data_IF_546172177164
#
_entry.id   IF_546172177164
#
_cell.length_a   1.000
_cell.length_b   1.000
_cell.length_c   1.000
_cell.angle_alpha   90.00
_cell.angle_beta   90.00
_cell.angle_gamma   90.00
#
_symmetry.space_group_name_H-M   'P 1'
#
loop_
_entity.id
_entity.type
_entity.pdbx_description
1 polymer ?
#
# COMPACT_ATOMS: atom_id res chain seq x y z
N UNK A 1 5.78 4.53 16.77
CA UNK A 1 4.83 4.25 15.68
C UNK A 1 4.21 2.73 16.03
N UNK A 2 2.79 2.52 16.05
CA UNK A 2 2.30 1.48 16.51
C UNK A 2 1.87 0.62 15.62
N UNK A 3 1.84 -0.63 15.56
CA UNK A 3 1.70 -1.73 14.00
C UNK A 3 -0.28 -1.29 13.65
N UNK A 4 -0.81 -0.76 14.72
CA UNK A 4 -2.86 -0.23 14.24
C UNK A 4 -3.02 -2.26 13.52
N UNK A 5 -4.63 -1.68 13.32
CA UNK A 5 -5.15 -2.77 13.30
C UNK A 5 -6.31 -2.52 12.40
N UNK A 6 -6.16 -2.75 10.91
CA UNK A 6 -7.12 -3.10 9.78
C UNK A 6 -8.46 -4.15 10.07
N UNK A 7 -9.55 -3.17 10.29
CA UNK A 7 -10.55 -3.22 10.93
C UNK A 7 -11.72 -2.17 10.08
N UNK A 8 -12.97 -3.22 9.59
CA UNK A 8 -13.99 -2.57 8.93
C UNK A 8 -13.50 -2.51 7.40
N UNK A 9 -14.56 -2.05 6.85
CA UNK A 9 -14.62 -1.32 5.14
C UNK A 9 -14.66 0.27 5.08
N UNK A 10 -14.06 0.18 3.80
CA UNK A 10 -13.18 2.14 3.42
C UNK A 10 -14.54 2.57 3.58
N UNK A 11 -14.59 3.58 3.80
CA UNK A 11 -15.72 4.86 4.23
C UNK A 11 -15.42 6.03 3.36
N UNK A 12 -14.30 5.97 2.92
CA UNK A 12 -13.90 6.79 1.84
C UNK A 12 -13.17 6.08 1.21
N UNK A 13 -12.98 6.94 0.07
CA UNK A 13 -11.69 6.56 -1.31
C UNK A 13 -12.56 5.32 -2.11
N UNK A 14 -13.99 5.02 -1.56
CA UNK A 14 -14.52 3.66 -2.25
C UNK A 14 -15.03 3.92 -3.47
N UNK A 15 -15.16 5.16 -3.76
CA UNK A 15 -16.19 5.75 -5.22
C UNK A 15 -14.92 6.19 -6.13
N UNK A 16 -15.09 6.07 -7.27
CA UNK A 16 -14.43 6.51 -8.24
C UNK A 16 -14.69 8.16 -8.78
N UNK A 17 -13.65 8.51 -8.48
CA UNK A 17 -13.41 10.13 -8.54
C UNK A 17 -12.58 10.97 -9.74
N UNK A 18 -11.60 9.80 -10.57
CA UNK A 18 -11.04 9.67 -11.62
C UNK A 18 -11.05 8.78 -13.05
N UNK A 19 -11.11 9.00 -13.86
CA UNK A 19 -11.10 8.26 -14.85
C UNK A 19 -12.63 7.21 -15.49
N UNK A 20 -12.19 6.51 -16.14
CA UNK A 20 -13.67 5.55 -16.32
C UNK A 20 -13.92 4.10 -15.41
N UNK A 21 -12.78 3.85 -14.86
CA UNK A 21 -12.44 2.32 -15.15
C UNK A 21 -11.63 2.64 -13.30
N UNK A 22 -11.63 1.34 -12.39
CA UNK A 22 -10.85 1.61 -11.68
C UNK A 22 -10.63 -0.30 -11.08
N UNK A 23 -9.77 -0.09 -10.07
CA UNK A 23 -9.47 -1.36 -9.05
C UNK A 23 -9.72 -1.02 -8.25
N UNK A 24 -10.61 -2.19 -7.33
CA UNK A 24 -11.00 -1.85 -5.78
C UNK A 24 -10.46 -2.97 -5.24
N UNK A 25 -10.10 -2.73 -4.10
CA UNK A 25 -9.62 -3.83 -2.51
C UNK A 25 -10.98 -4.63 -2.53
N UNK A 26 -10.71 -6.19 -2.16
CA UNK A 26 -11.76 -7.00 -2.03
C UNK A 26 -10.97 -7.05 -0.60
N UNK A 27 -9.78 -7.24 -0.57
CA UNK A 27 -9.63 -7.69 0.98
C UNK A 27 -8.70 -6.31 2.19
N UNK A 28 -8.61 -7.02 3.01
CA UNK A 28 -7.64 -5.98 3.95
C UNK A 28 -5.95 -6.74 3.83
N UNK A 29 -5.57 -5.54 3.36
CA UNK A 29 -3.81 -5.72 3.27
C UNK A 29 -3.11 -4.28 3.73
N UNK A 30 -1.74 -4.97 3.53
CA UNK A 30 -1.12 -3.96 3.48
C UNK A 30 -0.05 -4.07 2.53
N UNK A 31 -0.05 -2.72 1.43
CA UNK A 31 0.81 -2.60 0.28
C UNK A 31 1.94 -2.12 0.42
N UNK A 32 2.82 -2.41 -0.58
CA UNK A 32 4.46 -1.71 0.00
C UNK A 32 4.39 -0.76 -1.16
N UNK A 33 5.09 0.04 -1.22
CA UNK A 33 5.05 0.93 -2.34
C UNK A 33 6.33 -0.02 -3.80
N UNK A 34 6.54 -0.86 -3.14
CA UNK A 34 7.14 -1.33 -4.45
C UNK A 34 6.12 -2.30 -4.87
N UNK A 35 5.26 -3.10 -4.80
CA UNK A 35 4.01 -3.39 -5.06
C UNK A 35 3.18 -2.87 -5.97
N UNK A 36 3.29 -1.27 -5.62
CA UNK A 36 2.25 -0.07 -6.43
C UNK A 36 2.61 0.28 -7.45
N UNK A 37 4.64 0.45 -7.79
CA UNK A 37 5.37 0.49 -8.40
C UNK A 37 5.26 -0.53 -10.01
N UNK A 38 5.36 -1.51 -9.11
CA UNK A 38 5.22 -2.73 -10.29
C UNK A 38 3.58 -2.97 -10.58
N UNK A 39 2.67 -2.51 -9.86
CA UNK A 39 1.41 -2.86 -10.71
C UNK A 39 1.21 -1.09 -11.66
N UNK A 40 1.94 -0.27 -11.55
CA UNK A 40 1.92 0.80 -11.85
C UNK A 40 2.52 0.89 -13.55
N UNK A 41 3.61 0.12 -13.35
CA UNK A 41 4.84 -0.29 -14.32
C UNK A 41 3.85 -1.50 -15.11
N UNK A 42 3.33 -2.21 -15.02
CA UNK A 42 2.35 -3.66 -15.29
C UNK A 42 1.33 -3.05 -16.59
N UNK A 43 0.52 -1.77 -15.64
CA UNK A 43 -1.01 -0.88 -16.40
C UNK A 43 -0.30 -0.20 -17.33
N UNK A 44 0.59 0.32 -17.15
CA UNK A 44 1.43 1.33 -18.16
C UNK A 44 2.06 0.95 -19.71
N UNK A 45 3.00 -0.04 -19.27
CA UNK A 45 3.38 -1.01 -20.31
C UNK A 45 2.05 -1.67 -20.91
N UNK A 46 0.87 -2.08 -20.39
CA UNK A 46 0.16 -3.01 -20.95
C UNK A 46 -0.63 -1.86 -21.91
N UNK A 47 -0.73 -0.79 -21.76
CA UNK A 47 -1.50 0.39 -22.24
C UNK A 47 -0.58 0.90 -23.10
N UNK A 48 0.57 0.68 -23.26
CA UNK A 48 1.44 1.12 -24.40
C UNK A 48 1.49 2.50 -24.01
N UNK A 49 1.75 3.10 -22.94
CA UNK A 49 1.47 4.16 -22.31
C UNK A 49 0.55 5.28 -22.65
N UNK A 50 -0.21 5.02 -23.42
CA UNK A 50 -1.20 5.41 -23.50
C UNK A 50 -2.48 5.75 -23.04
N UNK A 51 -3.49 6.95 -22.56
CA UNK A 51 -4.20 7.18 -21.37
C UNK A 51 -3.45 7.47 -19.91
N UNK A 52 -4.37 8.05 -19.41
CA UNK A 52 -4.04 8.69 -18.13
C UNK A 52 -4.28 7.05 -17.14
N UNK A 53 -3.46 7.55 -15.63
CA UNK A 53 -3.48 6.60 -14.71
C UNK A 53 -3.51 7.04 -13.13
N UNK A 54 -4.28 6.78 -12.26
CA UNK A 54 -4.35 7.55 -10.90
C UNK A 54 -4.21 6.54 -10.27
N UNK A 55 -2.52 6.56 -9.32
CA UNK A 55 -2.69 5.96 -7.65
C UNK A 55 -3.65 6.68 -6.63
N UNK A 56 -4.54 5.98 -6.40
CA UNK A 56 -4.92 6.62 -5.15
C UNK A 56 -4.92 6.10 -3.42
N UNK A 57 -3.84 5.46 -3.63
CA UNK A 57 -3.68 5.09 -2.10
C UNK A 57 -1.75 5.50 -2.58
N UNK A 58 -1.03 5.51 -1.16
CA UNK A 58 0.44 6.06 -0.75
C UNK A 58 0.77 5.35 0.21
N UNK A 59 1.92 4.79 0.06
CA UNK A 59 2.83 4.05 1.39
C UNK A 59 3.51 5.02 2.34
N UNK A 60 2.54 5.79 3.37
CA UNK A 60 3.24 7.02 4.38
C UNK A 60 3.55 5.93 6.02
N UNK A 61 2.81 4.79 6.12
CA UNK A 61 3.12 4.50 6.86
C UNK A 61 4.51 3.38 7.19
N UNK A 62 5.68 3.59 7.97
CA UNK A 62 6.86 3.38 8.23
C UNK A 62 6.74 1.57 9.22
N UNK A 63 7.02 0.98 8.19
CA UNK A 63 7.34 -0.63 8.78
C UNK A 63 9.23 -0.53 9.69
N UNK A 64 8.97 -1.37 10.75
CA UNK A 64 10.39 -1.28 11.50
C UNK A 64 10.55 -2.92 11.60
N UNK A 65 12.03 -3.28 11.06
CA UNK A 65 12.07 -4.15 12.04
C UNK A 65 13.93 -4.55 12.20
N UNK A 66 13.81 -5.99 13.20
CA UNK A 66 14.97 -6.01 13.88
C UNK A 66 16.19 -6.52 12.43
N UNK A 67 17.47 -6.56 12.93
CA UNK A 67 18.20 -7.22 12.18
C UNK A 67 18.16 -8.50 12.29
N UNK A 68 19.16 -9.42 11.32
CA UNK A 68 19.16 -10.97 11.35
C UNK A 68 19.72 -11.11 12.57
N UNK A 69 19.63 -12.02 13.45
CA UNK A 69 20.45 -13.09 14.60
C UNK A 69 20.62 -11.98 15.54
N UNK A 70 20.16 -10.81 16.03
CA UNK A 70 19.74 -10.29 16.96
C UNK A 70 18.51 -11.25 17.52
N UNK A 71 19.17 -11.17 19.58
CA UNK A 71 17.50 -11.36 20.49
C UNK A 71 17.47 -10.32 20.43
N UNK A 72 15.90 -10.82 21.28
CA UNK A 72 14.76 -10.04 21.51
C UNK A 72 15.19 -8.87 22.52
N UNK A 73 14.59 -7.85 22.98
CA UNK A 73 14.84 -6.60 23.75
C UNK A 73 15.49 -5.67 23.18
N UNK A 74 15.90 -4.57 24.16
CA UNK A 74 16.83 -3.66 23.32
C UNK A 74 15.97 -2.67 22.66
N UNK A 75 15.09 -2.72 22.81
CA UNK A 75 14.46 -1.50 21.99
C UNK A 75 13.44 -1.65 20.63
N UNK A 76 13.20 -0.76 19.72
CA UNK A 76 12.40 -1.05 18.60
C UNK A 76 13.39 -1.52 17.45
N UNK A 77 13.62 -2.11 16.10
CA UNK A 77 14.08 -1.81 15.23
C UNK A 77 13.87 -0.31 14.56
N UNK A 78 15.06 -0.52 13.43
CA UNK A 78 14.76 0.53 12.58
C UNK A 78 13.64 0.45 11.37
N UNK A 79 13.49 1.77 11.01
CA UNK A 79 12.60 1.33 9.93
C UNK A 79 13.22 1.20 8.60
N UNK A 80 12.40 -0.13 7.99
CA UNK A 80 12.93 -0.47 7.13
C UNK A 80 12.30 -0.17 5.54
N UNK A 81 11.25 0.44 5.55
CA UNK A 81 10.12 0.58 4.24
C UNK A 81 9.23 1.37 4.58
N UNK A 82 8.26 1.73 4.10
CA UNK A 82 6.71 1.95 3.97
C UNK A 82 5.62 1.26 3.13
N UNK A 83 3.98 1.12 4.10
CA UNK A 83 2.91 0.15 3.76
C UNK A 83 2.36 1.44 3.36
N UNK A 84 1.17 0.88 2.43
CA UNK A 84 -0.10 1.65 2.24
C UNK A 84 -1.02 0.76 3.32
N UNK A 85 -1.46 0.75 4.14
CA UNK A 85 -2.73 -0.33 4.78
C UNK A 85 -4.25 0.39 4.08
N UNK A 86 -4.78 -0.97 3.37
CA UNK A 86 -5.83 -0.62 3.10
C UNK A 86 -7.22 -2.13 3.75
N UNK A 87 -8.42 -1.45 3.40
CA UNK A 87 -9.21 -2.20 4.09
C UNK A 87 -10.43 -2.20 2.48
N UNK A 88 -11.65 -3.63 2.94
CA UNK A 88 -12.37 -3.52 1.50
C UNK A 88 -13.05 -2.64 1.07
N UNK A 89 -12.91 -2.36 0.17
CA UNK A 89 -14.06 -0.75 -0.20
C UNK A 89 -13.35 -0.13 -1.25
#
# INVERSE_FOLDING_TARGET
>A
MQKGRMKGIAQRGNQLAYGSFAIKALDSAWITGRQIEAARQAITRYMKREGQLWIRIFPDKPITKKPAEVRMGKGKGNPEGFVAPVTPG
#
